data_IF_252032372711
#
_entry.id   IF_252032372711
#
_cell.length_a   1.000
_cell.length_b   1.000
_cell.length_c   1.000
_cell.angle_alpha   90.00
_cell.angle_beta   90.00
_cell.angle_gamma   90.00
#
_symmetry.space_group_name_H-M   'P 1'
#
loop_
_entity.id
_entity.type
_entity.pdbx_description
1 polymer ?
#
# COMPACT_ATOMS: atom_id res chain seq x y z
N UNK A 1 21.58 6.11 6.96
CA UNK A 1 20.36 6.39 6.70
C UNK A 1 19.61 6.75 7.98
N UNK A 2 18.99 7.90 8.26
CA UNK A 2 18.27 8.05 9.20
C UNK A 2 16.93 7.49 8.79
N UNK A 3 16.07 6.87 9.45
CA UNK A 3 14.67 6.85 9.28
C UNK A 3 13.61 7.56 8.50
N UNK A 4 14.07 8.39 8.51
CA UNK A 4 13.33 9.85 7.94
C UNK A 4 13.60 9.93 6.20
N UNK A 5 14.69 9.62 5.90
CA UNK A 5 15.30 9.21 4.57
C UNK A 5 14.72 8.27 4.02
N UNK A 6 14.05 7.52 4.34
CA UNK A 6 13.61 5.87 3.40
C UNK A 6 12.37 6.89 2.89
N UNK A 7 12.63 6.30 1.43
CA UNK A 7 11.49 6.88 0.55
C UNK A 7 10.03 6.04 0.54
N UNK A 8 8.83 6.50 0.88
CA UNK A 8 7.36 5.89 0.77
C UNK A 8 6.84 6.19 -0.74
N UNK A 9 5.74 4.81 -0.59
CA UNK A 9 5.10 4.31 -1.83
C UNK A 9 3.78 4.11 -0.99
N UNK A 10 2.49 4.98 -1.17
CA UNK A 10 1.29 4.14 -1.08
C UNK A 10 0.86 3.97 -2.18
N UNK A 11 0.52 2.90 -2.46
CA UNK A 11 -0.14 2.08 -3.39
C UNK A 11 -2.01 2.31 -2.95
N UNK A 12 -2.80 3.75 -3.76
CA UNK A 12 -4.11 3.86 -3.55
C UNK A 12 -5.11 3.70 -4.02
N UNK A 13 -5.74 2.85 -3.57
CA UNK A 13 -7.14 2.38 -4.68
C UNK A 13 -8.64 2.53 -4.30
N UNK A 14 -9.86 2.47 -4.98
CA UNK A 14 -11.10 2.52 -4.37
C UNK A 14 -11.26 2.34 -3.41
N UNK A 15 -11.30 0.54 -3.28
CA UNK A 15 -11.56 -0.06 -2.29
C UNK A 15 -13.30 -0.51 -2.84
N UNK A 16 -13.57 -2.04 -2.07
CA UNK A 16 -15.05 -2.59 -2.23
C UNK A 16 -15.54 -3.11 -1.46
N UNK A 17 -16.52 -3.58 -1.46
CA UNK A 17 -17.36 -4.40 -0.47
C UNK A 17 -16.96 -5.91 -0.68
N UNK A 18 -16.12 -6.56 -1.60
CA UNK A 18 -16.10 -7.77 -1.34
C UNK A 18 -14.02 -7.97 -1.00
N UNK A 19 -14.37 -8.47 -0.17
CA UNK A 19 -12.61 -8.52 0.68
C UNK A 19 -11.69 -8.87 -0.30
N UNK A 20 -12.32 -10.04 -1.64
CA UNK A 20 -11.69 -10.38 -2.59
C UNK A 20 -11.07 -9.33 -3.40
N UNK A 21 -11.35 -8.56 -3.18
CA UNK A 21 -10.89 -7.73 -4.42
C UNK A 21 -9.30 -6.88 -3.97
N UNK A 22 -8.75 -6.96 -2.51
CA UNK A 22 -7.37 -6.66 -2.57
C UNK A 22 -6.69 -7.65 -3.04
N UNK A 23 -7.13 -8.70 -3.37
CA UNK A 23 -6.17 -9.47 -3.59
C UNK A 23 -4.55 -8.89 -4.82
N UNK A 24 -5.45 -8.23 -6.19
CA UNK A 24 -4.69 -8.17 -7.09
C UNK A 24 -3.47 -6.78 -6.94
N UNK A 25 -4.18 -6.15 -5.23
CA UNK A 25 -3.51 -4.92 -5.11
C UNK A 25 -2.80 -5.70 -4.39
N UNK A 26 -2.29 -6.50 -3.19
CA UNK A 26 -1.15 -7.32 -2.32
C UNK A 26 -0.40 -7.91 -2.99
N UNK A 27 -0.75 -8.38 -4.61
CA UNK A 27 0.21 -8.65 -5.52
C UNK A 27 0.98 -7.85 -5.66
N UNK A 28 0.79 -6.76 -6.30
CA UNK A 28 0.86 -5.57 -6.90
C UNK A 28 2.12 -5.21 -5.78
N UNK A 29 1.58 -4.93 -4.35
CA UNK A 29 2.39 -4.13 -3.60
C UNK A 29 3.40 -5.38 -3.11
N UNK A 30 3.53 -6.53 -3.14
CA UNK A 30 4.72 -7.33 -2.90
C UNK A 30 5.75 -7.22 -3.91
N UNK A 31 4.95 -7.02 -5.37
CA UNK A 31 6.44 -7.18 -6.21
C UNK A 31 6.98 -5.84 -6.41
N UNK A 32 6.23 -4.99 -6.22
CA UNK A 32 6.76 -3.56 -5.90
C UNK A 32 8.24 -3.32 -4.73
N UNK A 33 7.41 -3.94 -3.83
CA UNK A 33 8.80 -4.53 -2.47
C UNK A 33 9.70 -4.82 -2.90
N UNK A 34 9.68 -6.11 -3.25
CA UNK A 34 10.43 -6.79 -3.92
C UNK A 34 11.83 -6.57 -4.66
N UNK A 35 10.98 -5.66 -5.79
CA UNK A 35 11.91 -4.53 -6.11
C UNK A 35 12.19 -3.13 -6.21
N UNK A 36 12.00 -3.09 -4.81
CA UNK A 36 12.45 -1.29 -4.04
C UNK A 36 12.61 -1.64 -2.72
N UNK A 37 13.67 -2.59 -2.68
CA UNK A 37 14.22 -3.21 -1.06
C UNK A 37 14.85 -2.09 -0.19
N UNK A 38 14.59 -0.58 -0.63
CA UNK A 38 15.05 0.40 -0.09
C UNK A 38 13.86 1.53 0.34
N UNK A 39 12.76 0.79 -0.23
CA UNK A 39 11.42 1.78 -0.05
C UNK A 39 10.01 1.42 0.58
N UNK A 40 9.80 1.99 1.62
CA UNK A 40 8.46 1.22 2.52
C UNK A 40 7.25 1.44 1.47
N UNK A 41 6.51 0.45 1.12
CA UNK A 41 5.22 -0.01 -0.12
C UNK A 41 4.11 0.21 1.26
N UNK A 42 3.41 0.75 1.23
CA UNK A 42 2.33 0.51 1.56
C UNK A 42 0.81 0.39 0.54
N UNK A 43 -0.48 -0.26 0.79
CA UNK A 43 -1.85 -0.41 0.21
C UNK A 43 -2.85 0.38 1.32
N UNK A 44 -3.24 1.59 1.01
CA UNK A 44 -4.39 1.63 1.04
C UNK A 44 -5.65 1.96 0.28
N UNK A 45 -7.14 2.24 0.77
CA UNK A 45 -7.99 2.40 0.29
C UNK A 45 -8.70 4.00 0.15
N UNK A 46 -9.68 3.95 -0.50
CA UNK A 46 -10.36 5.37 -0.29
C UNK A 46 -11.62 4.79 0.60
N UNK A 47 -12.13 4.14 0.58
CA UNK A 47 -13.37 4.05 1.05
C UNK A 47 -13.56 2.57 1.21
N UNK A 48 -14.63 1.78 2.08
CA UNK A 48 -15.29 0.24 2.00
C UNK A 48 -14.20 -0.78 2.32
N UNK A 49 -12.67 -0.37 2.52
CA UNK A 49 -11.66 -1.20 2.87
C UNK A 49 -10.55 -0.67 3.82
N UNK A 50 -9.90 -1.35 4.48
CA UNK A 50 -9.03 -0.69 5.72
C UNK A 50 -7.49 -1.48 4.99
N UNK A 51 -6.78 -0.50 5.46
CA UNK A 51 -6.51 1.14 5.73
C UNK A 51 -6.60 1.88 5.23
N UNK A 52 -7.32 3.49 5.42
CA UNK A 52 -7.69 4.45 4.77
C UNK A 52 -6.15 5.14 4.28
N UNK A 53 -6.24 5.88 3.34
CA UNK A 53 -4.71 6.87 3.21
C UNK A 53 -4.35 7.89 4.59
N UNK A 54 -5.38 8.19 5.78
CA UNK A 54 -4.65 8.84 6.74
C UNK A 54 -4.01 8.08 7.53
N UNK A 55 -4.29 6.53 7.56
CA UNK A 55 -3.67 5.59 8.51
C UNK A 55 -2.52 4.93 7.93
N UNK A 56 -2.15 5.32 6.68
CA UNK A 56 -0.71 4.22 5.91
C UNK A 56 0.26 5.87 5.51
N UNK A 57 -0.01 6.90 6.22
CA UNK A 57 1.36 7.99 6.35
C UNK A 57 1.41 8.46 7.69
#
# INVERSE_FOLDING_TARGET
MNAADQPALVLFAHGARDPQWAEPFKRIQAAVRARRSGAVVELAFLELMQPVLADAI
#
